data_IF_893117459330
#
_entry.id   IF_893117459330
#
_cell.length_a   1.000
_cell.length_b   1.000
_cell.length_c   1.000
_cell.angle_alpha   90.00
_cell.angle_beta   90.00
_cell.angle_gamma   90.00
#
_symmetry.space_group_name_H-M   'P 1'
#
loop_
_entity.id
_entity.type
_entity.pdbx_description
1 polymer ?
#
# COMPACT_ATOMS: atom_id res chain seq x y z
N UNK A 1 12.88 2.40 35.76
CA UNK A 1 13.11 2.30 33.92
C UNK A 1 11.86 1.07 34.04
N UNK A 2 10.67 1.09 33.48
CA UNK A 2 9.34 -0.03 33.60
C UNK A 2 10.35 -1.03 32.19
N UNK A 3 10.32 -1.80 32.16
CA UNK A 3 10.42 -3.40 31.46
C UNK A 3 9.92 -2.86 29.95
N UNK A 4 8.26 -2.51 30.18
CA UNK A 4 7.41 -2.08 29.19
C UNK A 4 8.11 -0.63 28.00
N UNK A 5 8.77 0.44 28.43
CA UNK A 5 9.22 1.22 27.63
C UNK A 5 10.84 0.92 26.55
N UNK A 6 11.47 -0.55 27.29
CA UNK A 6 12.22 -0.44 26.40
C UNK A 6 11.69 -1.60 25.88
N UNK A 7 10.58 -2.44 25.97
CA UNK A 7 10.45 -3.54 25.25
C UNK A 7 9.96 -2.51 23.53
N UNK A 8 8.83 -1.73 24.16
CA UNK A 8 8.61 -0.84 23.27
C UNK A 8 9.31 -0.13 21.71
N UNK A 9 10.39 0.63 22.53
CA UNK A 9 11.30 1.23 21.90
C UNK A 9 12.32 -0.02 20.87
N UNK A 10 12.76 -1.48 21.37
CA UNK A 10 13.03 -2.76 20.89
C UNK A 10 12.47 -2.92 19.06
N UNK A 11 10.88 -2.96 19.82
CA UNK A 11 9.86 -3.49 18.53
C UNK A 11 9.79 -2.61 17.82
N UNK A 12 9.94 -1.08 17.94
CA UNK A 12 10.19 -0.17 16.62
C UNK A 12 11.26 0.11 15.98
N UNK A 13 12.70 -0.25 16.86
CA UNK A 13 13.42 -0.43 16.07
C UNK A 13 13.48 -1.76 14.79
N UNK A 14 13.06 -2.85 14.92
CA UNK A 14 12.93 -3.49 14.48
C UNK A 14 12.18 -3.62 13.22
N UNK A 15 10.96 -2.92 13.61
CA UNK A 15 9.91 -2.67 12.30
C UNK A 15 10.16 -1.77 11.82
N UNK A 16 10.73 -0.68 12.10
CA UNK A 16 11.02 0.09 11.45
C UNK A 16 12.45 0.03 10.10
N UNK A 17 13.34 -0.94 10.99
CA UNK A 17 14.51 -1.17 10.34
C UNK A 17 14.03 -2.08 9.19
N UNK A 18 13.71 -3.64 9.04
CA UNK A 18 12.82 -3.94 8.82
C UNK A 18 12.00 -2.97 6.94
N UNK A 19 11.04 -2.50 7.89
CA UNK A 19 10.00 -1.59 6.52
C UNK A 19 11.28 -0.61 5.48
N UNK A 20 12.28 0.03 6.22
CA UNK A 20 12.82 1.03 5.68
C UNK A 20 14.03 -0.07 4.87
N UNK A 21 14.87 -0.70 5.05
CA UNK A 21 15.48 -1.66 4.74
C UNK A 21 15.01 -2.13 3.17
N UNK A 22 13.53 -2.72 2.98
CA UNK A 22 12.44 -3.70 2.35
C UNK A 22 12.02 -2.30 1.21
N UNK A 23 11.25 -1.38 1.73
CA UNK A 23 10.79 0.00 1.08
C UNK A 23 11.83 1.15 0.57
N UNK A 24 12.53 1.69 1.24
CA UNK A 24 13.39 2.60 1.10
C UNK A 24 15.07 2.31 1.28
N UNK A 25 15.66 1.03 0.51
CA UNK A 25 16.84 0.83 0.66
C UNK A 25 17.99 2.48 1.05
N UNK A 26 17.52 3.19 0.45
CA UNK A 26 18.63 4.11 0.14
C UNK A 26 18.48 5.14 1.49
N UNK A 27 17.69 4.84 2.47
CA UNK A 27 18.19 5.19 3.80
C UNK A 27 18.40 4.45 4.55
N UNK A 28 18.52 2.99 4.34
CA UNK A 28 19.15 1.99 5.39
C UNK A 28 20.34 2.01 5.89
N UNK A 29 21.22 3.00 4.96
CA UNK A 29 22.96 2.80 5.61
C UNK A 29 22.57 4.25 7.01
N UNK A 30 21.27 5.21 6.65
CA UNK A 30 21.47 5.95 7.59
C UNK A 30 20.53 5.82 9.28
N UNK A 31 19.80 4.46 8.83
CA UNK A 31 18.75 4.08 9.90
C UNK A 31 19.18 4.00 11.16
N UNK A 32 20.53 3.67 11.39
CA UNK A 32 21.34 3.45 13.16
C UNK A 32 21.39 4.44 13.40
N UNK A 33 21.97 5.92 12.65
CA UNK A 33 21.96 7.28 13.56
C UNK A 33 20.69 7.77 13.35
N UNK A 34 19.77 7.67 12.70
CA UNK A 34 18.30 8.08 13.40
C UNK A 34 17.62 7.51 14.25
N UNK A 35 17.96 6.16 14.45
CA UNK A 35 17.34 5.33 15.28
C UNK A 35 18.21 5.86 16.76
N UNK A 36 19.56 6.31 16.94
CA UNK A 36 20.66 6.08 17.96
C UNK A 36 19.86 7.37 18.58
N UNK A 37 19.40 8.50 17.70
CA UNK A 37 19.54 9.98 17.89
C UNK A 37 17.89 10.05 18.44
N UNK A 38 16.52 8.90 17.99
CA UNK A 38 15.53 9.05 18.33
C UNK A 38 15.15 8.62 19.41
N UNK A 39 16.04 7.19 19.59
CA UNK A 39 15.80 6.27 21.16
C UNK A 39 16.38 7.45 22.23
N UNK A 40 17.54 8.17 21.64
CA UNK A 40 18.33 8.58 22.88
C UNK A 40 16.96 10.38 23.67
N UNK A 41 16.28 10.62 22.33
CA UNK A 41 15.36 11.63 22.51
C UNK A 41 14.38 10.95 23.27
N UNK A 42 13.46 10.27 23.20
CA UNK A 42 12.81 9.15 23.62
C UNK A 42 13.05 8.86 25.12
N UNK A 43 14.46 8.65 25.66
CA UNK A 43 14.65 8.42 26.46
C UNK A 43 14.90 9.28 27.63
N UNK A 44 14.84 10.48 26.99
CA UNK A 44 15.27 11.76 27.87
C UNK A 44 13.81 12.46 28.00
N UNK A 45 12.98 12.24 27.33
CA UNK A 45 11.47 13.00 27.02
C UNK A 45 10.96 11.74 28.27
N UNK A 46 10.92 10.43 28.62
CA UNK A 46 10.52 9.46 29.37
C UNK A 46 10.98 9.68 30.60
N UNK A 47 12.52 10.31 30.58
CA UNK A 47 12.63 10.65 32.23
C UNK A 47 12.11 11.44 32.76
N UNK A 48 11.58 12.28 32.32
CA UNK A 48 10.49 13.51 32.60
C UNK A 48 9.00 13.09 32.62
N UNK A 49 8.62 12.54 31.57
CA UNK A 49 6.81 12.30 31.96
C UNK A 49 7.23 10.65 31.43
N UNK A 50 7.19 9.49 32.76
CA UNK A 50 7.25 8.16 32.12
C UNK A 50 5.63 7.63 32.05
N UNK A 51 5.69 6.57 30.82
CA UNK A 51 4.30 6.06 30.31
C UNK A 51 3.72 7.31 29.71
N UNK A 52 3.87 8.46 29.26
CA UNK A 52 3.26 9.26 28.22
C UNK A 52 3.97 9.40 27.18
N UNK A 53 3.22 8.97 25.90
CA UNK A 53 4.03 9.39 24.78
C UNK A 53 4.14 11.17 24.66
N UNK A 54 4.56 11.60 23.67
CA UNK A 54 4.96 12.84 23.53
C UNK A 54 4.03 13.65 22.97
N UNK A 55 3.40 14.99 23.01
CA UNK A 55 2.21 15.95 22.62
C UNK A 55 2.65 15.60 21.10
N UNK A 56 2.01 16.13 20.20
CA UNK A 56 2.20 16.54 18.59
C UNK A 56 3.44 17.55 18.46
N UNK A 57 3.38 18.34 19.53
CA UNK A 57 4.81 19.81 19.21
C UNK A 57 6.09 19.07 19.72
N UNK A 58 5.77 18.09 20.86
CA UNK A 58 7.47 17.75 21.15
C UNK A 58 7.72 16.55 20.26
N UNK A 59 6.92 15.60 19.69
CA UNK A 59 6.93 14.91 18.83
C UNK A 59 7.47 15.21 17.54
N UNK A 60 7.38 16.81 17.07
CA UNK A 60 7.76 17.31 16.09
C UNK A 60 9.06 17.81 15.95
N UNK A 61 9.44 18.48 17.30
CA UNK A 61 10.53 18.58 17.49
C UNK A 61 12.26 17.51 18.18
N UNK A 62 11.47 16.21 18.17
CA UNK A 62 12.30 14.92 18.15
C UNK A 62 12.36 14.43 16.37
N UNK A 63 11.30 14.82 15.65
CA UNK A 63 11.55 14.17 14.70
C UNK A 63 12.62 15.13 13.59
N UNK A 64 12.53 16.67 13.71
CA UNK A 64 13.20 17.52 13.40
C UNK A 64 14.37 17.41 13.51
N UNK A 65 14.68 17.35 14.93
CA UNK A 65 16.44 16.72 15.21
C UNK A 65 16.81 15.74 14.93
N UNK A 66 16.06 14.56 14.88
CA UNK A 66 16.30 13.42 13.78
C UNK A 66 16.71 14.05 12.69
N UNK A 67 16.02 14.68 12.03
CA UNK A 67 16.75 14.37 10.29
C UNK A 67 17.74 15.50 10.25
N UNK A 68 18.13 16.70 10.92
CA UNK A 68 19.25 17.01 10.89
C UNK A 68 20.63 15.86 11.46
N UNK A 69 20.39 15.24 12.20
CA UNK A 69 21.29 14.23 12.43
C UNK A 69 22.17 13.80 11.28
N UNK A 70 21.79 13.66 10.03
CA UNK A 70 22.35 13.57 8.83
C UNK A 70 22.75 14.58 7.76
N UNK A 71 22.55 15.85 8.30
CA UNK A 71 22.88 16.95 7.60
C UNK A 71 22.58 16.91 5.83
N UNK A 72 21.65 16.20 5.60
CA UNK A 72 20.83 16.46 4.36
C UNK A 72 19.60 16.42 4.38
N UNK A 73 19.13 17.56 2.85
CA UNK A 73 17.29 17.16 3.10
C UNK A 73 16.91 15.79 2.15
N UNK A 74 17.00 14.98 2.79
CA UNK A 74 16.19 13.45 2.65
C UNK A 74 15.19 13.36 2.51
N UNK A 75 13.82 12.75 2.15
CA UNK A 75 12.72 12.83 2.40
C UNK A 75 12.62 12.38 4.05
N UNK A 76 11.97 12.97 4.70
CA UNK A 76 11.96 12.84 6.27
C UNK A 76 11.08 11.04 6.60
N UNK A 77 11.79 10.24 5.53
CA UNK A 77 10.87 8.80 6.04
C UNK A 77 11.54 8.42 6.90
N UNK A 78 12.70 7.98 7.21
CA UNK A 78 12.64 7.54 8.52
C UNK A 78 12.49 7.97 9.56
N UNK A 79 13.01 9.29 9.88
CA UNK A 79 12.32 9.69 11.05
C UNK A 79 11.01 9.99 11.23
N UNK A 80 9.77 10.34 10.18
CA UNK A 80 8.40 10.09 10.87
C UNK A 80 7.83 8.10 10.30
N UNK A 81 8.64 7.13 10.44
CA UNK A 81 8.39 6.16 10.29
C UNK A 81 8.71 5.88 11.32
N UNK A 82 9.41 6.21 12.38
CA UNK A 82 10.01 5.63 13.65
C UNK A 82 9.01 6.56 14.42
N UNK A 83 8.78 7.43 14.22
CA UNK A 83 7.40 8.35 15.34
C UNK A 83 6.45 7.56 15.38
N UNK A 84 5.91 7.32 13.72
CA UNK A 84 4.71 7.04 13.76
C UNK A 84 4.49 5.48 14.37
N UNK A 85 5.66 4.22 14.34
CA UNK A 85 5.59 3.24 15.07
C UNK A 85 5.49 3.49 16.23
N UNK A 86 6.31 4.03 17.03
CA UNK A 86 6.48 4.15 18.73
C UNK A 86 5.07 4.67 19.38
N UNK A 87 4.52 5.94 18.36
CA UNK A 87 3.10 6.17 18.80
C UNK A 87 2.08 5.10 18.88
N UNK A 88 2.09 3.77 17.56
CA UNK A 88 1.13 2.93 17.14
C UNK A 88 1.15 2.43 18.19
N UNK A 89 2.81 1.93 18.60
CA UNK A 89 2.82 0.99 19.27
C UNK A 89 2.72 1.01 20.93
N UNK A 90 2.98 2.56 21.26
CA UNK A 90 2.59 2.63 22.74
C UNK A 90 1.22 2.81 22.66
N UNK A 91 0.25 2.93 21.64
CA UNK A 91 -1.08 3.15 21.62
C UNK A 91 -1.64 1.42 21.93
N UNK A 92 -1.16 1.14 20.82
CA UNK A 92 -1.78 -0.99 20.98
C UNK A 92 -1.19 -1.47 22.50
N UNK A 93 -0.05 -0.78 23.09
CA UNK A 93 0.20 -1.71 24.64
C UNK A 93 -0.91 -1.09 25.94
N UNK A 94 -1.60 -0.09 25.35
CA UNK A 94 -2.71 0.57 26.30
C UNK A 94 -4.05 -0.12 25.77
N UNK A 95 -4.55 -0.55 24.40
CA UNK A 95 -5.51 -1.02 24.16
C UNK A 95 -5.64 -2.11 23.27
N UNK A 96 -6.44 -3.02 22.92
CA UNK A 96 -6.84 -4.00 22.14
C UNK A 96 -7.58 -3.11 21.03
N UNK A 97 -6.90 -3.03 19.71
CA UNK A 97 -6.91 -1.68 18.85
C UNK A 97 -7.39 -3.14 17.90
N UNK A 98 -8.50 -3.16 16.99
CA UNK A 98 -8.87 -3.80 15.75
C UNK A 98 -7.73 -3.65 14.76
N UNK A 99 -8.12 -4.51 13.73
CA UNK A 99 -7.09 -3.92 12.30
C UNK A 99 -7.65 -2.72 11.62
N UNK A 100 -8.47 -2.23 11.98
CA UNK A 100 -9.09 -1.08 11.23
C UNK A 100 -9.08 0.11 12.03
N UNK A 101 -9.31 0.05 13.25
CA UNK A 101 -8.54 1.25 14.69
C UNK A 101 -6.90 1.64 14.36
N UNK A 102 -5.80 0.13 14.59
CA UNK A 102 -4.71 -0.11 13.73
C UNK A 102 -4.46 0.84 12.81
N UNK A 103 -5.12 0.72 11.65
CA UNK A 103 -5.05 1.49 10.30
C UNK A 103 -5.40 2.87 10.29
N UNK A 104 -6.47 3.17 11.18
CA UNK A 104 -6.75 4.63 11.89
C UNK A 104 -5.99 5.21 11.98
N UNK A 105 -4.90 4.60 13.24
CA UNK A 105 -4.56 5.13 14.55
C UNK A 105 -3.07 5.34 13.02
N UNK A 106 -2.45 4.57 12.75
CA UNK A 106 -0.96 5.01 12.17
C UNK A 106 -1.18 5.93 10.79
N UNK A 107 -2.54 6.37 10.10
CA UNK A 107 -2.28 6.82 9.06
C UNK A 107 -2.97 8.50 9.98
N UNK A 108 -3.53 8.42 11.52
CA UNK A 108 -3.37 9.57 12.12
C UNK A 108 -1.63 10.26 12.10
N UNK A 109 -1.41 8.90 12.80
CA UNK A 109 -0.31 9.80 13.66
C UNK A 109 0.90 10.20 12.20
N UNK A 110 0.71 9.50 11.20
CA UNK A 110 1.81 9.58 9.90
C UNK A 110 1.40 10.73 9.47
N UNK A 111 0.18 11.05 9.24
CA UNK A 111 -0.19 12.90 8.79
C UNK A 111 0.03 13.94 10.09
N UNK A 112 0.05 13.59 11.04
CA UNK A 112 0.10 14.60 12.14
C UNK A 112 2.02 14.71 11.93
N UNK A 113 2.85 14.12 12.02
CA UNK A 113 4.26 13.81 11.81
C UNK A 113 4.69 14.31 9.85
N UNK A 114 4.01 15.19 9.16
CA UNK A 114 3.84 15.73 8.03
C UNK A 114 4.27 14.54 6.92
N UNK A 115 3.89 13.17 7.10
CA UNK A 115 3.99 11.92 6.09
C UNK A 115 3.30 12.40 4.83
N UNK A 116 4.26 12.84 3.55
CA UNK A 116 3.39 12.66 2.58
C UNK A 116 2.46 11.33 2.21
N UNK A 117 1.87 11.50 1.21
CA UNK A 117 0.49 10.60 1.29
C UNK A 117 0.89 9.34 1.16
N UNK A 118 2.15 9.18 -0.14
CA UNK A 118 3.25 7.68 -0.42
C UNK A 118 3.53 7.17 0.78
N UNK A 119 4.01 7.58 1.74
CA UNK A 119 4.76 7.35 2.78
C UNK A 119 3.57 6.88 3.82
N UNK A 120 2.16 7.74 3.88
CA UNK A 120 1.07 7.40 4.77
C UNK A 120 0.94 5.59 4.41
N UNK A 121 0.82 6.04 2.87
CA UNK A 121 -0.17 5.00 2.83
C UNK A 121 0.94 3.45 3.01
N UNK A 122 2.51 3.57 2.33
CA UNK A 122 3.38 2.58 2.77
C UNK A 122 3.45 2.14 3.90
N UNK A 123 3.19 2.84 4.97
CA UNK A 123 3.17 3.11 6.57
C UNK A 123 1.89 2.49 6.69
N UNK A 124 1.01 2.43 6.46
CA UNK A 124 -0.64 1.89 6.48
C UNK A 124 -0.48 0.58 6.05
N UNK A 125 0.14 0.44 5.04
CA UNK A 125 0.09 -1.08 4.51
C UNK A 125 1.30 -2.20 5.22
N UNK A 126 2.13 -1.84 5.44
CA UNK A 126 3.35 -2.76 5.62
C UNK A 126 3.48 -2.94 7.69
N UNK A 127 3.44 -1.70 8.05
CA UNK A 127 2.94 -1.78 9.37
C UNK A 127 1.98 -2.18 10.44
N UNK A 128 1.03 -1.99 9.26
CA UNK A 128 -0.10 -3.02 10.05
C UNK A 128 -0.09 -4.10 10.27
N UNK A 129 0.50 -4.79 9.01
CA UNK A 129 0.95 -6.02 8.98
C UNK A 129 1.99 -6.63 10.31
N UNK A 130 3.00 -5.69 10.16
CA UNK A 130 4.38 -6.53 11.30
C UNK A 130 3.65 -6.41 12.71
N UNK A 131 2.89 -5.19 12.92
CA UNK A 131 2.36 -4.81 14.12
C UNK A 131 1.46 -6.17 14.76
N UNK A 132 0.48 -6.58 13.41
CA UNK A 132 -0.45 -7.65 13.91
C UNK A 132 0.59 -9.18 14.04
N UNK A 133 1.46 -8.95 13.70
CA UNK A 133 2.60 -10.68 13.80
C UNK A 133 3.12 -10.54 14.57
N UNK A 134 3.31 -9.26 15.33
CA UNK A 134 3.85 -8.67 16.87
C UNK A 134 2.64 -9.04 17.70
N UNK A 135 1.44 -9.00 17.60
CA UNK A 135 0.17 -8.55 18.80
C UNK A 135 -0.12 -10.03 18.65
N UNK A 136 -0.03 -11.08 17.70
CA UNK A 136 -0.83 -12.42 17.47
C UNK A 136 0.47 -13.82 18.74
N UNK A 137 1.21 -13.24 19.07
CA UNK A 137 2.03 -13.68 19.85
C UNK A 137 1.86 -13.30 21.46
N UNK A 138 0.39 -12.60 21.48
CA UNK A 138 -0.08 -12.38 22.73
C UNK A 138 -1.40 -12.91 23.00
N UNK A 139 -2.34 -13.33 22.16
CA UNK A 139 -3.29 -14.08 22.43
C UNK A 139 -3.75 -15.48 21.53
N UNK A 140 -4.49 -16.32 22.75
CA UNK A 140 -4.75 -17.59 22.40
C UNK A 140 -6.55 -17.17 23.17
N UNK A 141 -7.60 -17.14 22.49
CA UNK A 141 -8.89 -16.67 23.01
C UNK A 141 -9.64 -16.12 22.24
N UNK A 142 -10.87 -16.65 21.99
CA UNK A 142 -11.96 -16.69 21.14
C UNK A 142 -12.61 -15.31 21.06
N UNK A 143 -13.28 -14.45 20.86
CA UNK A 143 -15.25 -14.49 20.90
C UNK A 143 -15.63 -13.76 19.73
N UNK A 144 -16.67 -14.27 19.21
CA UNK A 144 -17.73 -14.05 17.98
C UNK A 144 -18.61 -13.14 18.43
N UNK A 145 -18.66 -11.65 17.13
CA UNK A 145 -19.42 -10.98 16.97
C UNK A 145 -20.96 -10.99 16.52
N UNK A 146 -22.13 -10.55 16.74
CA UNK A 146 -23.03 -10.85 15.99
C UNK A 146 -23.75 -10.02 14.74
N UNK A 147 -23.96 -9.76 13.62
CA UNK A 147 -24.46 -9.35 12.41
C UNK A 147 -25.36 -8.85 12.81
N UNK A 148 -25.73 -7.40 11.99
CA UNK A 148 -26.75 -6.64 11.47
C UNK A 148 -26.44 -7.07 9.65
N UNK A 149 -27.77 -6.69 10.04
CA UNK A 149 -28.03 -7.12 8.45
C UNK A 149 -27.17 -6.44 7.58
N UNK A 150 -26.82 -6.96 6.36
CA UNK A 150 -25.41 -6.26 5.35
C UNK A 150 -26.27 -5.44 4.57
N UNK A 151 -25.43 -4.07 4.53
CA UNK A 151 -25.78 -3.13 3.28
C UNK A 151 -24.83 -3.71 2.14
N UNK A 152 -25.33 -3.38 1.32
CA UNK A 152 -24.38 -3.95 -0.39
C UNK A 152 -23.00 -2.85 0.34
N UNK A 153 -22.04 -4.39 0.49
CA UNK A 153 -20.49 -3.28 0.08
C UNK A 153 -19.93 -3.89 -1.14
N UNK A 154 -19.47 -2.79 -1.74
CA UNK A 154 -18.73 -2.96 -2.97
C UNK A 154 -17.34 -2.71 -2.50
N UNK A 155 -16.91 -3.89 -3.15
CA UNK A 155 -14.94 -3.29 -3.29
C UNK A 155 -14.34 -3.04 -4.20
N UNK A 156 -13.62 -1.63 -4.46
CA UNK A 156 -13.37 -1.11 -5.09
C UNK A 156 -11.82 -1.31 -5.80
N UNK A 157 -11.27 -1.39 -6.46
CA UNK A 157 -9.88 -0.83 -7.00
C UNK A 157 -9.39 0.31 -7.54
N UNK A 158 -8.70 1.55 -6.67
CA UNK A 158 -8.05 2.42 -7.39
C UNK A 158 -6.85 3.11 -6.64
N UNK A 159 -6.10 3.62 -7.75
CA UNK A 159 -4.72 3.96 -6.91
C UNK A 159 -4.04 2.91 -6.60
N UNK A 160 -4.09 1.89 -7.48
CA UNK A 160 -3.35 0.25 -7.31
C UNK A 160 -3.39 -0.67 -6.31
N UNK A 161 -4.75 -0.06 -5.44
CA UNK A 161 -5.27 -0.58 -3.96
C UNK A 161 -7.07 -1.06 -4.54
N UNK A 162 -7.32 -2.06 -3.51
CA UNK A 162 -8.35 -2.42 -3.03
C UNK A 162 -8.94 -2.04 -1.75
N UNK A 163 -10.37 -1.85 -1.49
CA UNK A 163 -11.23 -1.40 -0.86
C UNK A 163 -12.08 -1.87 -0.31
N UNK A 164 -12.92 -1.85 0.93
CA UNK A 164 -14.36 -2.27 0.66
C UNK A 164 -15.56 -0.73 1.08
N UNK A 165 -16.56 -0.12 0.07
CA UNK A 165 -17.13 0.89 0.52
C UNK A 165 -18.87 0.23 0.55
N UNK A 166 -19.14 1.24 0.99
CA UNK A 166 -20.97 1.48 1.22
C UNK A 166 -21.49 1.29 0.09
N UNK A 167 -20.90 2.13 -0.48
CA UNK A 167 -21.28 3.32 -2.12
C UNK A 167 -20.52 3.62 -2.92
N UNK A 168 -21.04 3.12 -4.02
CA UNK A 168 -19.74 3.49 -5.33
C UNK A 168 -20.78 5.35 -6.29
N UNK A 169 -21.45 5.51 -5.49
CA UNK A 169 -22.28 6.74 -6.04
C UNK A 169 -21.67 7.78 -6.34
N UNK A 170 -20.52 8.37 -5.92
CA UNK A 170 -19.66 9.31 -5.83
C UNK A 170 -19.08 9.10 -7.33
N UNK A 171 -18.35 7.99 -7.32
CA UNK A 171 -17.64 7.82 -8.66
C UNK A 171 -18.84 7.34 -9.94
N UNK A 172 -19.81 7.32 -10.03
CA UNK A 172 -20.82 6.88 -10.75
C UNK A 172 -21.19 8.36 -11.78
N UNK A 173 -20.65 9.26 -10.99
CA UNK A 173 -21.16 10.68 -11.56
C UNK A 173 -19.96 11.24 -12.01
N UNK A 174 -18.15 10.23 -12.10
CA UNK A 174 -17.49 10.59 -13.05
C UNK A 174 -17.08 9.23 -13.98
N UNK A 175 -17.89 8.07 -14.08
CA UNK A 175 -17.94 6.95 -14.58
C UNK A 175 -17.38 7.24 -16.18
N UNK A 176 -17.63 8.68 -16.68
CA UNK A 176 -17.33 8.70 -18.17
C UNK A 176 -15.60 9.25 -18.07
N UNK A 177 -15.15 9.71 -17.07
CA UNK A 177 -13.66 10.54 -17.03
C UNK A 177 -12.88 9.01 -17.33
N UNK A 178 -13.14 7.98 -16.58
CA UNK A 178 -12.20 6.63 -16.78
C UNK A 178 -12.04 6.23 -18.05
N UNK A 179 -10.93 5.78 -18.67
CA UNK A 179 -11.01 4.45 -19.82
C UNK A 179 -11.58 3.56 -19.37
N UNK A 180 -11.10 2.94 -18.47
CA UNK A 180 -11.83 1.50 -17.62
C UNK A 180 -12.87 1.98 -16.51
N UNK A 181 -14.00 1.91 -17.18
CA UNK A 181 -15.07 1.27 -15.91
C UNK A 181 -15.19 0.17 -15.51
N UNK A 182 -15.03 -1.09 -15.24
CA UNK A 182 -15.23 -2.57 -14.75
C UNK A 182 -16.18 -2.83 -13.79
N UNK A 183 -17.05 -3.32 -13.85
CA UNK A 183 -18.25 -4.42 -12.74
C UNK A 183 -17.66 -5.85 -12.76
N UNK A 184 -16.52 -6.02 -11.67
CA UNK A 184 -15.45 -7.24 -12.19
C UNK A 184 -16.77 -8.88 -11.83
N UNK A 185 -17.68 -8.75 -11.25
CA UNK A 185 -19.01 -9.34 -11.70
C UNK A 185 -19.96 -9.74 -13.07
N UNK A 186 -19.97 -8.77 -13.68
CA UNK A 186 -20.60 -8.50 -14.91
C UNK A 186 -19.94 -9.87 -15.88
N UNK A 187 -20.03 -10.78 -16.79
CA UNK A 187 -19.48 -11.54 -17.52
C UNK A 187 -19.31 -10.78 -18.93
N UNK A 188 -19.79 -9.22 -19.08
CA UNK A 188 -19.03 -8.94 -20.09
C UNK A 188 -19.03 -7.45 -20.26
N UNK A 189 -17.87 -6.64 -20.35
CA UNK A 189 -17.65 -5.42 -20.45
C UNK A 189 -17.29 -5.16 -21.92
N UNK A 190 -18.50 -3.94 -22.54
CA UNK A 190 -18.27 -3.28 -23.82
C UNK A 190 -18.13 -1.58 -23.43
N UNK A 191 -17.33 -1.29 -23.90
CA UNK A 191 -16.72 0.59 -24.17
C UNK A 191 -18.15 1.05 -24.26
N UNK A 192 -18.23 1.52 -23.11
CA UNK A 192 -19.28 3.09 -23.62
C UNK A 192 -19.08 3.83 -24.82
N UNK A 193 -17.67 4.02 -24.53
CA UNK A 193 -17.02 4.99 -25.45
C UNK A 193 -16.75 4.78 -27.14
N UNK A 194 -16.03 3.31 -26.80
CA UNK A 194 -15.77 3.04 -28.01
C UNK A 194 -16.50 2.12 -29.11
N UNK A 195 -17.66 1.73 -28.48
CA UNK A 195 -19.07 1.01 -29.07
C UNK A 195 -18.81 -0.66 -29.60
N UNK A 196 -18.87 -1.46 -29.65
CA UNK A 196 -18.99 -3.17 -29.43
C UNK A 196 -17.89 -3.77 -28.99
N UNK A 197 -16.57 -2.95 -28.36
CA UNK A 197 -15.35 -3.58 -28.27
C UNK A 197 -15.56 -4.10 -26.81
N UNK A 198 -15.26 -5.53 -26.51
CA UNK A 198 -15.63 -6.50 -25.22
C UNK A 198 -13.91 -6.42 -25.14
N UNK A 199 -14.14 -6.69 -23.29
CA UNK A 199 -13.24 -7.25 -22.73
C UNK A 199 -13.30 -8.79 -22.50
N UNK A 200 -12.25 -9.44 -22.82
CA UNK A 200 -12.41 -10.92 -22.35
C UNK A 200 -12.16 -11.12 -20.77
N UNK A 201 -12.46 -11.79 -20.30
CA UNK A 201 -12.31 -12.18 -18.44
C UNK A 201 -10.74 -12.22 -19.06
N UNK A 202 -9.75 -12.65 -19.35
CA UNK A 202 -8.59 -12.82 -19.57
C UNK A 202 -8.31 -11.58 -19.52
N UNK A 203 -8.36 -10.44 -20.12
CA UNK A 203 -7.99 -9.12 -20.89
C UNK A 203 -8.16 -8.46 -19.11
N UNK A 204 -9.40 -8.85 -18.76
CA UNK A 204 -9.95 -7.82 -17.24
C UNK A 204 -9.08 -8.29 -16.51
N UNK A 205 -8.63 -9.81 -15.92
CA UNK A 205 -7.52 -10.26 -15.35
C UNK A 205 -6.20 -9.85 -15.49
N UNK A 206 -5.98 -9.43 -16.33
CA UNK A 206 -4.63 -8.95 -16.99
C UNK A 206 -4.53 -7.61 -16.50
N UNK A 207 -5.24 -6.90 -16.86
CA UNK A 207 -5.53 -5.50 -16.35
C UNK A 207 -5.45 -5.17 -14.59
N UNK A 208 -6.91 -6.19 -14.10
CA UNK A 208 -6.19 -6.20 -12.58
C UNK A 208 -5.01 -6.47 -11.98
N UNK A 209 -4.27 -7.70 -12.51
CA UNK A 209 -2.92 -8.09 -12.52
C UNK A 209 -2.00 -6.75 -12.41
N UNK A 210 -2.20 -5.92 -13.41
CA UNK A 210 -1.31 -5.28 -13.63
C UNK A 210 -1.23 -3.76 -12.86
N UNK A 211 -2.53 -3.21 -12.47
CA UNK A 211 -3.20 -2.59 -11.87
C UNK A 211 -2.72 -2.68 -9.93
N UNK A 212 -2.62 -3.99 -9.50
CA UNK A 212 -1.88 -4.62 -8.28
C UNK A 212 -0.83 -4.47 -8.15
N UNK A 213 0.05 -4.03 -8.98
CA UNK A 213 1.21 -4.02 -9.01
C UNK A 213 1.68 -2.58 -10.03
N UNK A 214 0.61 -1.31 -9.87
CA UNK A 214 0.82 -0.36 -10.29
C UNK A 214 2.80 0.41 -10.22
N UNK A 215 3.31 1.06 -11.24
CA UNK A 215 4.48 1.30 -10.95
C UNK A 215 5.80 0.29 -11.11
N UNK A 216 5.13 -1.05 -10.82
CA UNK A 216 5.96 -1.85 -11.15
C UNK A 216 5.95 -2.97 -11.95
N UNK A 217 7.57 -3.42 -12.31
CA UNK A 217 7.61 -4.44 -13.46
C UNK A 217 6.84 -5.43 -13.42
N UNK A 218 6.71 -6.67 -13.61
CA UNK A 218 6.29 -7.77 -13.11
C UNK A 218 7.00 -8.78 -14.36
N UNK A 219 7.90 -9.83 -13.89
CA UNK A 219 8.43 -10.69 -15.25
C UNK A 219 6.82 -11.40 -15.73
N UNK A 220 7.63 -11.77 -16.96
CA UNK A 220 6.77 -12.64 -18.41
C UNK A 220 6.12 -13.95 -17.16
N UNK A 221 7.21 -14.67 -16.39
CA UNK A 221 6.67 -15.85 -15.64
C UNK A 221 5.75 -15.53 -14.89
N UNK A 222 5.56 -14.52 -13.91
CA UNK A 222 4.41 -14.59 -13.20
C UNK A 222 3.06 -13.99 -14.28
N UNK A 223 2.97 -13.35 -15.16
CA UNK A 223 1.95 -13.14 -15.46
C UNK A 223 1.55 -14.34 -16.19
N UNK A 224 2.60 -14.94 -16.91
CA UNK A 224 2.07 -16.83 -17.78
C UNK A 224 0.77 -17.38 -16.55
N UNK A 225 1.74 -17.16 -15.21
CA UNK A 225 1.29 -18.31 -13.93
C UNK A 225 0.07 -17.73 -13.69
N UNK A 226 0.21 -16.62 -12.98
CA UNK A 226 -1.11 -15.69 -12.71
C UNK A 226 -2.06 -15.44 -12.97
N UNK A 227 -2.20 -15.10 -14.43
CA UNK A 227 -3.00 -14.35 -15.43
C UNK A 227 -3.15 -15.43 -16.24
N UNK A 228 -2.60 -16.09 -16.70
CA UNK A 228 -3.35 -16.94 -17.80
C UNK A 228 -3.37 -18.73 -17.19
N UNK A 229 -2.75 -18.83 -15.92
CA UNK A 229 -3.10 -20.28 -15.04
C UNK A 229 -1.96 -21.11 -15.74
N UNK A 230 -1.08 -20.54 -16.44
CA UNK A 230 -0.13 -21.64 -17.50
C UNK A 230 1.18 -21.26 -17.03
N UNK A 231 2.75 -22.20 -17.55
CA UNK A 231 3.78 -22.59 -17.06
C UNK A 231 4.54 -21.78 -18.54
N UNK A 232 5.75 -20.81 -18.35
CA UNK A 232 6.35 -20.80 -19.40
C UNK A 232 7.11 -22.03 -20.30
N UNK A 233 6.77 -21.78 -21.64
CA UNK A 233 6.93 -22.89 -22.84
C UNK A 233 7.94 -22.41 -22.80
N UNK A 234 8.79 -23.52 -23.89
CA UNK A 234 10.19 -23.43 -24.49
C UNK A 234 9.95 -22.11 -25.46
N UNK A 235 9.03 -21.98 -26.05
CA UNK A 235 8.93 -20.99 -26.77
C UNK A 235 8.09 -19.80 -26.24
N UNK A 236 9.10 -18.73 -25.65
CA UNK A 236 9.20 -17.77 -24.89
C UNK A 236 8.50 -16.58 -26.23
N UNK A 237 8.57 -16.43 -27.24
CA UNK A 237 8.15 -15.50 -28.20
C UNK A 237 6.62 -15.97 -28.26
N UNK A 238 5.41 -17.25 -28.53
CA UNK A 238 4.61 -17.40 -28.10
C UNK A 238 4.08 -17.29 -27.12
N UNK A 239 4.32 -17.09 -25.80
CA UNK A 239 4.20 -16.82 -24.92
C UNK A 239 3.73 -15.04 -24.57
N UNK A 240 4.68 -14.63 -24.91
CA UNK A 240 4.70 -13.07 -25.34
C UNK A 240 3.54 -12.62 -26.08
N UNK A 241 3.19 -13.08 -27.12
CA UNK A 241 2.48 -13.01 -28.26
C UNK A 241 1.38 -13.51 -27.78
N UNK A 242 0.60 -14.17 -26.69
CA UNK A 242 -0.89 -14.33 -26.18
C UNK A 242 -1.03 -12.82 -24.86
N UNK A 243 0.17 -12.58 -24.06
CA UNK A 243 0.06 -11.70 -23.63
C UNK A 243 -0.51 -10.35 -24.11
N UNK A 244 0.75 -10.08 -25.09
CA UNK A 244 0.17 -9.32 -26.21
C UNK A 244 -0.76 -9.14 -27.25
N UNK A 245 -1.30 -9.78 -27.81
CA UNK A 245 -3.12 -10.12 -27.85
C UNK A 245 -4.26 -9.25 -26.87
N UNK A 246 -3.69 -9.71 -25.43
CA UNK A 246 -4.69 -9.48 -24.25
C UNK A 246 -4.74 -7.91 -24.05
N UNK A 247 -3.13 -7.36 -24.60
CA UNK A 247 -2.99 -6.05 -24.19
C UNK A 247 -3.13 -5.32 -25.62
N UNK A 248 -3.49 -5.55 -26.59
CA UNK A 248 -4.38 -5.42 -27.91
C UNK A 248 -5.56 -5.26 -27.65
N UNK A 249 -5.90 -6.04 -26.81
CA UNK A 249 -8.09 -6.17 -26.51
C UNK A 249 -8.12 -4.66 -25.55
N UNK A 250 -7.23 -4.59 -24.35
CA UNK A 250 -7.17 -3.50 -23.53
C UNK A 250 -7.04 -2.38 -24.44
N UNK A 251 -5.80 -2.02 -25.15
CA UNK A 251 -5.80 -0.98 -26.05
C UNK A 251 -7.12 -0.49 -26.70
N UNK A 252 -7.52 -1.52 -27.51
CA UNK A 252 -8.49 -1.09 -28.83
C UNK A 252 -9.86 -0.64 -27.89
N UNK A 253 -10.36 -0.90 -26.37
CA UNK A 253 -10.99 -1.24 -25.58
C UNK A 253 -11.25 0.46 -25.22
N UNK A 254 -9.94 0.85 -25.04
CA UNK A 254 -10.09 2.52 -24.44
C UNK A 254 -9.75 3.44 -25.65
N UNK A 255 -9.92 3.13 -27.00
CA UNK A 255 -9.58 4.03 -28.51
C UNK A 255 -8.05 4.44 -28.71
N UNK A 256 -6.99 3.18 -28.35
CA UNK A 256 -5.75 2.92 -28.68
C UNK A 256 -5.00 4.06 -27.27
N UNK A 257 -5.70 4.20 -26.63
CA UNK A 257 -4.65 5.06 -25.39
C UNK A 257 -3.72 3.93 -24.39
N UNK A 258 -4.28 3.01 -23.80
CA UNK A 258 -4.43 2.36 -22.85
C UNK A 258 -2.40 2.15 -22.93
N UNK A 259 -1.71 1.80 -24.37
CA UNK A 259 -0.48 1.51 -24.60
C UNK A 259 0.50 2.52 -24.32
N UNK A 260 0.11 3.98 -24.42
CA UNK A 260 0.89 5.16 -23.11
C UNK A 260 1.23 5.21 -22.18
N UNK A 261 0.25 4.24 -21.53
CA UNK A 261 0.60 3.90 -19.79
C UNK A 261 1.51 2.81 -19.43
N UNK A 262 1.62 1.60 -20.57
CA UNK A 262 2.95 0.81 -20.36
C UNK A 262 4.20 1.23 -20.20
N UNK A 263 4.94 0.40 -19.88
CA UNK A 263 6.63 0.96 -19.89
C UNK A 263 7.07 0.43 -21.28
N UNK A 264 7.75 0.88 -21.99
CA UNK A 264 8.69 1.21 -23.29
C UNK A 264 9.24 -0.06 -23.45
N UNK A 265 9.78 -1.07 -22.85
CA UNK A 265 10.25 -2.15 -23.10
C UNK A 265 9.74 -3.07 -22.00
N UNK A 266 8.59 -3.91 -22.46
CA UNK A 266 7.34 -4.48 -21.73
C UNK A 266 7.86 -6.00 -21.41
N UNK A 267 8.51 -6.43 -22.53
CA UNK A 267 8.81 -7.90 -22.25
C UNK A 267 11.04 -7.94 -21.89
N UNK A 268 11.32 -7.11 -21.98
CA UNK A 268 13.12 -7.01 -21.99
C UNK A 268 13.18 -6.69 -20.24
N UNK A 269 11.80 -5.74 -19.97
CA UNK A 269 12.23 -5.18 -18.46
C UNK A 269 11.16 -5.28 -17.49
N UNK A 270 10.42 -6.51 -17.49
CA UNK A 270 9.07 -6.76 -17.56
C UNK A 270 7.78 -5.88 -17.28
N UNK A 271 6.76 -6.30 -17.81
CA UNK A 271 5.39 -6.14 -17.97
C UNK A 271 4.99 -5.16 -16.90
N UNK A 272 4.67 -3.74 -17.28
CA UNK A 272 4.07 -2.63 -16.07
C UNK A 272 3.44 -1.74 -16.63
N UNK A 273 2.60 -0.95 -16.07
CA UNK A 273 1.68 0.04 -16.05
C UNK A 273 2.69 1.37 -15.44
N UNK A 274 2.79 2.38 -15.86
CA UNK A 274 2.89 3.78 -14.96
C UNK A 274 2.22 4.12 -14.50
N UNK A 275 2.95 4.70 -13.09
CA UNK A 275 1.75 5.23 -12.05
C UNK A 275 0.90 6.66 -12.41
N UNK A 276 1.31 7.04 -13.91
CA UNK A 276 0.30 8.00 -14.13
C UNK A 276 -1.15 7.15 -14.74
N UNK A 277 -1.27 5.87 -14.66
CA UNK A 277 -2.38 4.87 -15.13
C UNK A 277 -3.46 5.16 -13.96
N UNK A 278 -2.76 6.01 -12.38
CA UNK A 278 -3.64 5.80 -11.27
C UNK A 278 -5.22 6.31 -11.17
N UNK A 279 -5.67 7.52 -11.96
CA UNK A 279 -6.85 7.79 -12.47
C UNK A 279 -7.73 7.54 -13.48
N UNK A 280 -7.19 6.64 -14.32
CA UNK A 280 -7.45 6.33 -15.16
C UNK A 280 -8.78 5.08 -15.50
N UNK A 281 -8.95 4.71 -14.33
CA UNK A 281 -9.46 3.51 -13.90
C UNK A 281 -10.56 3.59 -12.64
N UNK A 282 -11.35 2.48 -13.17
CA UNK A 282 -12.42 2.51 -11.70
C UNK A 282 -12.99 1.26 -12.20
N UNK A 283 -12.19 -0.32 -11.11
CA UNK A 283 -12.53 -1.61 -10.91
C UNK A 283 -13.65 -1.78 -9.86
N UNK A 284 -14.87 -2.46 -9.75
CA UNK A 284 -15.69 -2.70 -8.52
C UNK A 284 -16.27 -4.42 -8.60
N UNK A 285 -16.48 -4.71 -7.12
CA UNK A 285 -17.52 -5.90 -7.05
C UNK A 285 -18.30 -5.61 -6.42
N UNK A 286 -19.00 -6.16 -6.17
CA UNK A 286 -20.23 -6.31 -5.45
C UNK A 286 -20.52 -7.47 -4.12
#
# INVERSE_FOLDING_TARGET
MHEDDKSCLNNTRIIARAFIEEHYPDEAPLFDVFWETFASRMQLFHSQSPGVWPAPNTAHDIITEVSFAAGGTLDFVTPITLATLSATLHNINRERLSSTELKRLIRQSATQYGSKPRLTAALVRHISALCMEILTVKADGDDAVVSAAPKPQYKIWTNGESWTVDSISKYEEHKDDYLFWIDLNERSHVSKKFGNRRLTPRAVKLLKYLIERLGTPAPVEDVMKDVFDDVMSDNTEGDKNKIDQQLSKLNAFCGGQFREYCFTKWFDKGLGLKTSFADEYFLFER
#
